data_IF_610170915755
#
_entry.id   IF_610170915755
#
_cell.length_a   1.000
_cell.length_b   1.000
_cell.length_c   1.000
_cell.angle_alpha   90.00
_cell.angle_beta   90.00
_cell.angle_gamma   90.00
#
_symmetry.space_group_name_H-M   'P 1'
#
loop_
_entity.id
_entity.type
_entity.pdbx_description
1 polymer ?
#
# COMPACT_ATOMS: atom_id res chain seq x y z
N UNK A 1 -1.55 5.77 -22.31
CA UNK A 1 -2.12 7.30 -22.74
C UNK A 1 -2.30 7.97 -21.14
N UNK A 2 -1.44 8.97 -20.47
CA UNK A 2 -1.41 9.66 -19.79
C UNK A 2 -3.08 10.59 -19.71
N UNK A 3 -4.02 10.36 -18.43
CA UNK A 3 -5.26 10.43 -18.19
C UNK A 3 -4.84 11.59 -17.67
N UNK A 4 -6.36 12.49 -17.04
CA UNK A 4 -6.23 13.48 -16.07
C UNK A 4 -6.48 12.81 -14.68
N UNK A 5 -6.27 13.48 -13.49
CA UNK A 5 -6.98 13.36 -12.80
C UNK A 5 -7.84 12.73 -11.91
N UNK A 6 -8.36 11.73 -11.34
CA UNK A 6 -9.59 11.03 -11.21
C UNK A 6 -10.25 12.39 -10.34
N UNK A 7 -12.21 13.06 -10.36
CA UNK A 7 -12.66 13.57 -10.21
C UNK A 7 -12.56 12.93 -8.63
N UNK A 8 -12.16 14.10 -7.14
CA UNK A 8 -11.77 13.69 -5.84
C UNK A 8 -10.43 12.91 -5.45
N UNK A 9 -9.64 12.88 -6.76
CA UNK A 9 -7.95 12.85 -5.86
C UNK A 9 -7.19 14.14 -5.65
N UNK A 10 -6.83 14.28 -4.35
CA UNK A 10 -6.03 15.10 -4.00
C UNK A 10 -4.79 15.39 -4.48
N UNK A 11 -4.11 16.75 -4.67
CA UNK A 11 -2.83 16.37 -4.60
C UNK A 11 -1.59 15.87 -3.55
N UNK A 12 -1.60 15.72 -2.30
CA UNK A 12 -0.88 14.66 -1.31
C UNK A 12 -1.66 14.99 -0.39
N UNK A 13 -1.30 13.62 0.33
CA UNK A 13 -1.50 13.14 1.29
C UNK A 13 -0.93 11.95 2.03
N UNK A 14 -0.17 13.02 3.42
CA UNK A 14 0.37 11.74 4.48
C UNK A 14 0.25 12.18 6.16
N UNK A 15 0.47 11.11 6.87
CA UNK A 15 0.55 10.78 7.98
C UNK A 15 1.50 11.24 8.91
N UNK A 16 1.21 12.09 9.77
CA UNK A 16 2.06 11.93 11.18
C UNK A 16 1.61 10.53 11.77
N UNK A 17 2.93 9.92 12.08
CA UNK A 17 2.51 8.85 13.05
C UNK A 17 3.01 8.45 14.66
N UNK A 18 3.35 9.75 15.02
CA UNK A 18 4.24 9.68 16.11
C UNK A 18 3.25 9.40 17.37
N UNK A 19 1.76 9.61 17.48
CA UNK A 19 0.93 9.59 18.03
C UNK A 19 0.45 7.81 18.44
N UNK A 20 1.06 6.79 17.40
CA UNK A 20 0.80 5.69 17.40
C UNK A 20 2.01 4.64 17.93
N UNK A 21 3.06 5.75 17.86
CA UNK A 21 4.34 4.99 18.07
C UNK A 21 4.50 5.60 19.75
N UNK A 22 3.95 6.28 20.15
CA UNK A 22 3.95 7.45 21.58
C UNK A 22 3.26 6.30 22.33
N UNK A 23 1.90 6.05 22.07
CA UNK A 23 0.77 5.45 22.63
C UNK A 23 0.67 3.50 22.23
N UNK A 24 1.01 3.08 21.36
CA UNK A 24 1.22 1.98 21.71
C UNK A 24 2.15 1.30 20.36
N UNK A 25 3.57 2.16 20.82
CA UNK A 25 4.62 1.71 20.77
C UNK A 25 4.90 0.53 18.87
N UNK A 26 3.74 1.36 18.59
CA UNK A 26 4.00 0.80 16.92
C UNK A 26 4.21 1.94 15.66
N UNK A 27 5.08 0.87 15.05
CA UNK A 27 6.10 1.53 13.86
C UNK A 27 5.30 0.83 12.51
N UNK A 28 5.68 1.32 11.48
CA UNK A 28 5.30 0.96 10.16
C UNK A 28 6.89 0.10 9.97
N UNK A 29 7.10 -0.76 10.11
CA UNK A 29 8.38 -1.56 9.52
C UNK A 29 9.07 -1.60 7.94
N UNK A 30 8.32 -1.30 7.28
CA UNK A 30 8.53 -1.68 6.03
C UNK A 30 8.67 -0.54 5.20
N UNK A 31 9.66 -0.04 4.23
CA UNK A 31 9.43 0.58 2.93
C UNK A 31 9.04 0.35 2.03
N UNK A 32 9.22 1.54 1.17
CA UNK A 32 8.42 1.24 -0.58
C UNK A 32 9.24 0.14 -1.00
N UNK A 33 9.95 -0.23 -1.23
CA UNK A 33 10.79 -1.29 -1.88
C UNK A 33 10.32 -2.68 -1.34
N UNK A 34 10.13 -3.22 0.36
CA UNK A 34 9.72 -4.16 0.22
C UNK A 34 8.48 -4.04 0.24
N UNK A 35 7.62 -3.11 0.06
CA UNK A 35 5.80 -3.04 -0.32
C UNK A 35 5.95 -3.30 -1.87
N UNK A 36 6.66 -2.91 -2.92
CA UNK A 36 6.89 -3.26 -3.95
C UNK A 36 6.96 -4.63 -4.54
N UNK A 37 7.89 -5.45 -4.06
CA UNK A 37 8.60 -6.41 -3.62
C UNK A 37 7.57 -7.37 -3.32
N UNK A 38 7.25 -7.62 -1.95
CA UNK A 38 5.79 -8.21 -1.82
C UNK A 38 5.07 -8.63 -2.79
N UNK A 39 3.99 -7.26 -3.12
CA UNK A 39 3.11 -7.43 -4.30
C UNK A 39 3.30 -7.60 -5.57
N UNK A 40 4.78 -7.71 -5.91
CA UNK A 40 5.28 -8.36 -7.26
C UNK A 40 5.10 -9.66 -7.22
N UNK A 41 5.81 -10.57 -5.75
CA UNK A 41 5.95 -11.64 -5.43
C UNK A 41 4.57 -12.66 -5.16
N UNK A 42 3.71 -11.48 -4.74
CA UNK A 42 2.25 -12.01 -4.39
C UNK A 42 1.81 -12.14 -6.11
N UNK A 43 1.42 -11.12 -6.70
CA UNK A 43 0.77 -10.85 -8.20
C UNK A 43 1.53 -11.92 -8.91
N UNK A 44 2.99 -12.38 -9.10
CA UNK A 44 3.88 -13.09 -9.94
C UNK A 44 3.13 -14.56 -9.48
N UNK A 45 2.72 -15.11 -8.27
CA UNK A 45 2.63 -16.55 -8.08
C UNK A 45 1.35 -16.62 -8.34
N UNK A 46 0.36 -15.68 -8.38
CA UNK A 46 -1.20 -15.07 -8.21
C UNK A 46 -1.47 -14.35 -9.66
N UNK A 47 -1.78 -14.90 -10.74
CA UNK A 47 -1.40 -14.19 -11.57
C UNK A 47 -3.19 -13.60 -12.16
N UNK A 48 -4.08 -14.42 -11.42
CA UNK A 48 -5.52 -14.33 -11.50
C UNK A 48 -6.10 -13.76 -9.90
N UNK A 49 -5.17 -13.97 -8.84
CA UNK A 49 -5.61 -13.88 -7.66
C UNK A 49 -6.27 -14.76 -6.88
N UNK A 50 -6.96 -14.91 -5.87
CA UNK A 50 -7.56 -16.32 -5.20
C UNK A 50 -8.44 -16.51 -6.59
N UNK A 51 -8.71 -17.86 -6.05
CA UNK A 51 -9.96 -19.00 -6.87
C UNK A 51 -10.98 -17.98 -6.20
N UNK A 52 -11.99 -18.08 -7.00
CA UNK A 52 -13.92 -17.86 -6.70
C UNK A 52 -14.49 -19.25 -5.81
N UNK A 53 -14.32 -18.79 -4.81
CA UNK A 53 -15.50 -19.53 -3.86
C UNK A 53 -14.43 -20.60 -2.54
N UNK A 54 -12.87 -19.75 -2.22
CA UNK A 54 -12.65 -20.18 -0.96
C UNK A 54 -13.18 -19.62 -0.16
#
# INVERSE_FOLDING_TARGET
KIVDHRPGDVASCYADPSLAQRELGWEAAKGLEEMCADTWRWQRNNPSGYPEGA
#
